data_IF_594713724709
#
_entry.id   IF_594713724709
#
_cell.length_a   1.000
_cell.length_b   1.000
_cell.length_c   1.000
_cell.angle_alpha   90.00
_cell.angle_beta   90.00
_cell.angle_gamma   90.00
#
_symmetry.space_group_name_H-M   'P 1'
#
loop_
_entity.id
_entity.type
_entity.pdbx_description
1 polymer ?
#
# COMPACT_ATOMS: atom_id res chain seq x y z
N UNK A 1 -7.80 -22.23 17.07
CA UNK A 1 -6.63 -22.18 15.92
C UNK A 1 -7.98 -21.08 15.29
N UNK A 2 -7.44 -19.23 15.76
CA UNK A 2 -8.36 -18.72 15.44
C UNK A 2 -7.89 -18.15 13.69
N UNK A 3 -8.77 -17.58 12.86
CA UNK A 3 -8.05 -17.05 11.55
C UNK A 3 -7.55 -16.04 11.99
N UNK A 4 -6.11 -16.03 11.07
CA UNK A 4 -5.27 -14.96 11.47
C UNK A 4 -6.08 -13.60 10.85
N UNK A 5 -6.89 -13.82 10.00
CA UNK A 5 -7.36 -12.69 9.05
C UNK A 5 -8.21 -12.07 10.75
N UNK A 6 -9.46 -12.31 11.01
CA UNK A 6 -10.07 -12.18 11.84
C UNK A 6 -9.49 -11.56 12.96
N UNK A 7 -8.16 -12.37 13.38
CA UNK A 7 -7.22 -11.87 14.44
C UNK A 7 -6.91 -9.70 14.28
N UNK A 8 -6.75 -9.78 12.47
CA UNK A 8 -6.00 -8.36 12.09
C UNK A 8 -7.06 -7.58 12.14
N UNK A 9 -8.52 -8.21 11.95
CA UNK A 9 -9.62 -6.93 12.17
C UNK A 9 -10.03 -6.69 13.66
N UNK A 10 -9.81 -7.67 14.53
CA UNK A 10 -9.88 -7.26 15.70
C UNK A 10 -9.02 -6.56 16.36
N UNK A 11 -7.85 -6.69 16.21
CA UNK A 11 -6.77 -5.72 16.51
C UNK A 11 -6.79 -4.39 15.99
N UNK A 12 -7.36 -4.34 14.88
CA UNK A 12 -7.54 -2.79 13.92
C UNK A 12 -8.57 -2.26 14.55
N UNK A 13 -9.89 -2.68 15.15
CA UNK A 13 -10.84 -1.92 16.17
C UNK A 13 -10.57 -1.83 17.67
N UNK A 14 -9.35 -2.64 18.47
CA UNK A 14 -9.23 -2.83 19.06
C UNK A 14 -9.16 -1.29 20.19
N UNK A 15 -8.60 -0.62 19.81
CA UNK A 15 -8.51 0.54 19.98
C UNK A 15 -9.77 1.68 20.11
N UNK A 16 -10.19 1.72 18.76
CA UNK A 16 -11.67 2.41 18.76
C UNK A 16 -12.78 1.47 19.60
N UNK A 17 -12.47 0.42 19.97
CA UNK A 17 -13.87 -0.39 20.97
C UNK A 17 -13.18 0.35 22.61
N UNK A 18 -11.76 0.33 22.77
CA UNK A 18 -11.53 0.93 24.19
C UNK A 18 -11.73 2.27 24.55
N UNK A 19 -11.77 3.62 23.32
CA UNK A 19 -12.06 4.52 23.28
C UNK A 19 -13.95 4.78 23.60
N UNK A 20 -14.54 3.79 22.38
CA UNK A 20 -16.36 3.92 22.84
C UNK A 20 -16.04 3.94 24.05
N UNK A 21 -15.62 3.02 25.03
CA UNK A 21 -15.90 2.12 26.66
C UNK A 21 -15.54 3.09 27.11
N UNK A 22 -14.27 3.70 27.06
CA UNK A 22 -13.66 4.77 28.04
C UNK A 22 -14.66 5.81 28.27
N UNK A 23 -15.31 6.50 27.11
CA UNK A 23 -16.02 7.74 27.00
C UNK A 23 -17.51 7.15 27.16
N UNK A 24 -17.92 5.89 27.01
CA UNK A 24 -19.22 5.71 27.66
C UNK A 24 -18.81 5.33 29.46
N UNK A 25 -17.61 5.21 29.89
CA UNK A 25 -17.54 5.24 31.11
C UNK A 25 -17.38 6.67 32.13
N UNK A 26 -16.56 7.36 30.89
CA UNK A 26 -16.58 9.29 31.45
C UNK A 26 -17.78 9.72 31.71
N UNK A 27 -18.77 9.45 30.42
CA UNK A 27 -20.31 10.12 30.36
C UNK A 27 -20.94 9.27 31.46
N UNK A 28 -21.10 8.34 31.72
CA UNK A 28 -21.36 7.47 32.73
C UNK A 28 -21.42 8.46 34.30
N UNK A 29 -20.56 8.47 34.62
CA UNK A 29 -19.32 9.07 35.77
C UNK A 29 -19.62 10.48 35.88
N UNK A 30 -20.04 11.46 34.87
CA UNK A 30 -20.16 12.77 34.47
C UNK A 30 -21.40 12.82 35.18
N UNK A 31 -22.26 12.13 34.64
CA UNK A 31 -24.36 12.27 34.63
C UNK A 31 -24.52 11.82 35.87
N UNK A 32 -23.69 10.70 36.99
CA UNK A 32 -23.92 10.19 38.28
C UNK A 32 -23.16 10.98 39.23
N UNK A 33 -22.58 12.05 39.30
CA UNK A 33 -21.83 12.40 40.58
C UNK A 33 -21.76 14.17 40.15
N UNK A 34 -21.80 14.42 41.65
CA UNK A 34 -21.69 16.13 41.95
C UNK A 34 -20.57 16.10 42.58
N UNK A 35 -19.67 17.34 42.26
CA UNK A 35 -18.50 17.12 42.83
C UNK A 35 -16.49 17.01 41.80
N UNK A 36 -15.80 17.17 42.65
CA UNK A 36 -14.72 17.17 42.06
C UNK A 36 -14.13 15.80 41.37
N UNK A 37 -15.15 14.93 41.54
CA UNK A 37 -15.15 13.18 40.63
C UNK A 37 -15.86 13.95 39.05
N UNK A 38 -16.25 15.09 38.88
CA UNK A 38 -17.28 15.55 37.78
C UNK A 38 -15.63 15.86 36.81
N UNK A 39 -14.63 16.50 37.27
CA UNK A 39 -13.56 16.84 36.57
C UNK A 39 -12.90 15.97 36.61
N UNK A 40 -12.39 14.77 36.86
CA UNK A 40 -12.09 13.11 36.69
C UNK A 40 -12.51 12.61 35.40
N UNK A 41 -14.14 12.75 35.22
CA UNK A 41 -14.47 12.06 34.50
C UNK A 41 -14.14 12.84 33.10
N UNK A 42 -14.11 14.65 33.32
CA UNK A 42 -14.00 15.30 31.86
C UNK A 42 -13.02 14.54 31.39
N UNK A 43 -11.79 14.75 32.12
CA UNK A 43 -10.54 14.55 31.84
C UNK A 43 -10.51 13.03 31.35
N UNK A 44 -10.75 12.24 31.68
CA UNK A 44 -11.09 10.65 31.61
C UNK A 44 -11.91 10.58 29.53
N UNK A 45 -12.71 11.49 29.33
CA UNK A 45 -13.42 11.41 28.35
C UNK A 45 -12.70 12.10 27.28
N UNK A 46 -12.12 13.35 27.54
CA UNK A 46 -11.20 13.99 26.78
C UNK A 46 -10.13 12.71 26.15
N UNK A 47 -9.23 12.10 27.34
CA UNK A 47 -8.72 11.27 26.75
C UNK A 47 -8.93 10.02 26.11
N UNK A 48 -10.17 9.40 26.29
CA UNK A 48 -10.91 8.30 25.46
C UNK A 48 -11.53 8.86 23.96
N UNK A 49 -11.49 10.60 24.23
CA UNK A 49 -12.14 10.98 22.54
C UNK A 49 -10.75 10.83 22.13
N UNK A 50 -9.56 11.63 22.34
CA UNK A 50 -8.49 11.59 21.80
C UNK A 50 -7.77 10.28 21.16
N UNK A 51 -7.94 9.32 21.95
CA UNK A 51 -7.30 7.82 21.81
C UNK A 51 -8.56 7.23 20.68
N UNK A 52 -10.04 7.44 21.23
CA UNK A 52 -10.86 7.15 20.21
C UNK A 52 -10.78 7.50 18.39
N UNK A 53 -10.45 9.25 18.42
CA UNK A 53 -10.11 10.05 17.62
C UNK A 53 -8.94 9.30 16.82
N UNK A 54 -7.83 8.93 17.69
CA UNK A 54 -6.66 8.29 16.76
C UNK A 54 -6.47 7.29 15.98
N UNK A 55 -7.57 6.04 16.85
CA UNK A 55 -7.58 5.11 16.54
C UNK A 55 -8.79 5.06 15.03
N UNK A 56 -9.77 5.95 15.61
CA UNK A 56 -10.52 5.91 14.17
C UNK A 56 -9.55 6.56 13.05
N UNK A 57 -8.92 7.61 13.00
CA UNK A 57 -7.91 7.99 12.09
C UNK A 57 -7.43 7.08 11.54
N UNK A 58 -6.22 5.94 12.62
CA UNK A 58 -5.54 5.19 12.42
C UNK A 58 -6.75 3.97 11.24
N UNK A 59 -7.63 3.74 11.72
CA UNK A 59 -8.55 2.52 11.35
C UNK A 59 -8.85 2.96 9.40
N UNK A 60 -8.95 4.30 9.49
CA UNK A 60 -9.54 4.92 8.32
C UNK A 60 -8.40 5.08 7.11
N UNK A 61 -7.59 5.20 7.91
CA UNK A 61 -6.26 5.34 7.18
C UNK A 61 -5.55 4.00 7.26
N UNK A 62 -5.80 2.63 7.36
CA UNK A 62 -5.60 1.81 7.11
C UNK A 62 -6.16 1.09 5.89
N UNK A 63 -7.44 1.98 5.27
CA UNK A 63 -7.86 1.65 3.77
C UNK A 63 -6.94 2.28 2.54
N UNK A 64 -5.92 3.06 3.17
CA UNK A 64 -4.52 3.70 2.94
C UNK A 64 -3.22 2.66 3.21
N UNK A 65 -2.91 1.99 3.54
CA UNK A 65 -1.33 1.48 3.85
C UNK A 65 -0.57 2.07 2.57
N UNK A 66 0.20 3.05 2.74
CA UNK A 66 1.14 2.86 1.83
C UNK A 66 1.54 1.56 1.40
N UNK A 67 1.45 1.32 -0.09
CA UNK A 67 1.70 0.26 -0.54
C UNK A 67 2.43 -0.98 0.08
N UNK A 68 1.71 -2.19 0.56
CA UNK A 68 2.78 -2.92 1.43
C UNK A 68 4.70 -2.91 0.55
N UNK A 69 4.95 -2.57 1.34
CA UNK A 69 6.79 -2.78 1.07
C UNK A 69 7.82 -1.38 0.48
N UNK A 70 8.89 -1.30 0.64
CA UNK A 70 9.66 -0.13 0.69
C UNK A 70 10.51 -0.79 -1.10
N UNK A 71 10.39 0.17 -2.02
CA UNK A 71 11.52 0.53 -3.35
C UNK A 71 12.43 1.06 -3.27
N UNK A 72 13.46 0.40 -3.28
CA UNK A 72 15.15 1.15 -3.01
C UNK A 72 15.58 1.26 -5.06
N UNK A 73 16.02 1.58 -5.36
CA UNK A 73 16.50 2.07 -6.68
C UNK A 73 18.04 2.26 -6.35
N UNK A 74 19.20 1.70 -6.85
CA UNK A 74 20.60 1.84 -6.81
C UNK A 74 21.07 1.46 -7.73
N UNK A 75 21.83 2.12 -8.49
CA UNK A 75 22.88 1.95 -9.60
C UNK A 75 22.38 1.12 -10.66
N UNK A 76 20.80 1.63 -11.35
CA UNK A 76 20.02 0.92 -12.44
C UNK A 76 19.76 -0.61 -11.64
N UNK A 77 19.33 -0.86 -10.36
CA UNK A 77 18.48 -1.80 -9.54
C UNK A 77 17.72 -1.39 -8.87
N UNK A 78 16.50 -2.38 -9.15
CA UNK A 78 15.32 -1.85 -8.64
C UNK A 78 14.88 -3.21 -7.22
N UNK A 79 14.93 -2.78 -6.31
CA UNK A 79 14.66 -3.58 -5.02
C UNK A 79 13.49 -3.62 -4.74
N UNK A 80 12.78 -4.68 -4.58
CA UNK A 80 11.79 -3.95 -3.57
C UNK A 80 11.97 -5.15 -2.36
N UNK A 81 11.07 -4.71 -0.95
CA UNK A 81 11.18 -5.14 -0.16
C UNK A 81 9.73 -5.14 0.66
N UNK A 82 8.79 -6.31 -0.13
CA UNK A 82 7.22 -6.20 0.56
C UNK A 82 7.13 -7.51 1.81
N UNK A 83 6.33 -7.35 2.74
CA UNK A 83 5.69 -8.61 4.06
C UNK A 83 5.80 -9.67 3.28
N UNK A 84 5.52 -10.24 1.97
CA UNK A 84 5.17 -11.55 1.72
C UNK A 84 6.21 -11.97 0.18
N UNK A 85 6.20 -10.57 -0.61
CA UNK A 85 6.99 -11.46 -1.67
C UNK A 85 8.16 -9.70 -1.73
N UNK A 86 9.14 -10.15 -2.50
CA UNK A 86 10.26 -9.27 -2.32
C UNK A 86 11.01 -9.89 -3.41
N UNK A 87 11.88 -9.01 -4.22
CA UNK A 87 12.64 -9.29 -5.40
C UNK A 87 13.74 -8.29 -5.43
N UNK A 88 14.64 -8.49 -6.17
CA UNK A 88 15.82 -7.71 -7.09
C UNK A 88 15.52 -7.81 -8.72
N UNK A 89 15.55 -6.55 -9.46
CA UNK A 89 15.31 -6.46 -10.76
C UNK A 89 16.20 -5.66 -11.33
N UNK A 90 17.45 -5.76 -12.67
CA UNK A 90 18.07 -4.68 -12.65
C UNK A 90 17.15 -4.21 -14.20
N UNK A 91 16.94 -3.07 -14.00
CA UNK A 91 16.51 -1.95 -15.27
C UNK A 91 16.95 -2.38 -16.76
N UNK A 92 18.25 -2.57 -16.55
CA UNK A 92 18.38 -3.38 -18.37
C UNK A 92 18.04 -4.82 -18.80
N UNK A 93 17.89 -5.44 -17.80
CA UNK A 93 17.09 -6.85 -17.62
C UNK A 93 15.52 -6.38 -17.35
N UNK A 94 14.92 -5.70 -17.51
CA UNK A 94 13.40 -5.80 -17.58
C UNK A 94 12.87 -5.87 -19.05
N UNK A 95 12.63 -6.42 -19.79
CA UNK A 95 11.67 -6.59 -20.79
C UNK A 95 11.21 -6.33 -21.15
N UNK A 96 9.45 -6.03 -20.28
CA UNK A 96 8.00 -5.98 -20.07
C UNK A 96 7.81 -4.88 -18.85
N UNK A 97 6.97 -4.26 -18.70
CA UNK A 97 6.40 -3.16 -17.64
C UNK A 97 4.98 -3.05 -18.02
N UNK A 98 4.29 -3.35 -16.75
CA UNK A 98 2.66 -3.56 -16.99
C UNK A 98 2.37 -3.33 -15.79
N UNK A 99 1.13 -2.51 -15.84
CA UNK A 99 0.16 -2.38 -14.81
C UNK A 99 -0.82 -3.19 -14.73
N UNK A 100 -1.11 -3.16 -13.32
CA UNK A 100 -2.45 -4.63 -13.06
C UNK A 100 -3.02 -4.58 -11.80
N UNK A 101 -4.47 -4.78 -11.51
CA UNK A 101 -4.93 -4.70 -10.49
C UNK A 101 -5.49 -5.88 -9.55
N UNK A 102 -4.61 -5.95 -8.51
CA UNK A 102 -4.80 -7.10 -7.54
C UNK A 102 -5.99 -6.87 -6.43
N UNK A 103 -5.81 -7.38 -5.50
CA UNK A 103 -6.80 -7.48 -4.07
C UNK A 103 -6.96 -5.74 -3.66
N UNK A 104 -7.71 -5.45 -4.87
CA UNK A 104 -8.28 -3.75 -4.37
C UNK A 104 -7.27 -2.74 -4.62
N UNK A 105 -6.05 -3.00 -5.32
CA UNK A 105 -4.85 -2.34 -5.51
C UNK A 105 -4.12 -2.41 -6.87
N UNK A 106 -3.51 -1.39 -7.37
CA UNK A 106 -2.85 -1.42 -8.44
C UNK A 106 -1.03 -1.75 -8.26
N UNK A 107 -0.64 -3.16 -8.81
CA UNK A 107 0.71 -3.21 -8.96
C UNK A 107 1.12 -3.03 -10.33
N UNK A 108 2.94 -2.51 -10.57
CA UNK A 108 3.31 -2.88 -11.30
C UNK A 108 4.47 -4.38 -11.46
N UNK A 109 3.99 -4.73 -12.46
CA UNK A 109 4.75 -6.13 -13.12
C UNK A 109 5.89 -5.62 -14.14
N UNK A 110 6.63 -6.19 -13.30
CA UNK A 110 7.96 -6.05 -14.16
C UNK A 110 8.48 -7.34 -14.56
N UNK A 111 8.87 -7.58 -15.92
CA UNK A 111 9.29 -8.88 -16.41
C UNK A 111 10.38 -9.24 -16.84
N UNK A 112 10.95 -9.91 -16.34
CA UNK A 112 12.57 -10.12 -16.97
C UNK A 112 12.89 -11.75 -17.39
N UNK A 113 13.63 -11.89 -18.08
CA UNK A 113 13.88 -13.26 -19.19
C UNK A 113 14.02 -14.39 -17.91
N UNK A 114 13.70 -15.76 -18.50
CA UNK A 114 14.19 -16.45 -17.05
C UNK A 114 14.14 -16.90 -15.61
N UNK A 115 13.60 -15.37 -15.42
CA UNK A 115 13.05 -15.47 -13.81
C UNK A 115 11.50 -14.89 -13.75
N UNK A 116 10.98 -14.88 -12.20
CA UNK A 116 9.77 -14.91 -11.92
C UNK A 116 9.41 -13.15 -12.08
N UNK A 117 8.00 -12.47 -12.46
CA UNK A 117 8.01 -11.35 -12.26
C UNK A 117 8.07 -10.74 -10.98
N UNK A 118 8.57 -9.72 -11.07
CA UNK A 118 8.77 -8.50 -9.85
C UNK A 118 7.06 -8.01 -10.00
N UNK A 119 6.26 -8.05 -8.45
CA UNK A 119 5.14 -6.98 -8.34
C UNK A 119 5.35 -5.90 -7.18
N UNK A 120 5.21 -4.64 -7.49
CA UNK A 120 5.49 -3.93 -6.84
C UNK A 120 3.87 -2.87 -6.72
N UNK A 121 3.70 -2.38 -5.26
CA UNK A 121 2.14 -2.17 -5.12
C UNK A 121 2.80 -0.54 -5.57
N UNK A 122 1.77 0.32 -6.39
CA UNK A 122 2.36 1.62 -6.80
C UNK A 122 2.17 2.40 -6.01
N UNK A 123 1.69 2.39 -4.92
CA UNK A 123 1.91 2.72 -2.91
C UNK A 123 2.86 2.83 -2.16
N UNK A 124 4.05 1.84 -2.71
CA UNK A 124 4.86 1.34 -1.57
C UNK A 124 5.99 2.83 -1.70
N UNK A 125 6.37 2.35 -0.31
CA UNK A 125 7.35 3.95 0.13
C UNK A 125 8.75 3.29 -0.63
N UNK A 126 8.85 4.98 -1.72
CA UNK A 126 10.06 4.80 -2.72
C UNK A 126 9.94 4.69 -4.11
N UNK A 127 8.35 4.14 -4.15
CA UNK A 127 7.99 3.90 -5.65
C UNK A 127 8.41 5.09 -6.69
N UNK A 128 7.99 6.48 -6.19
CA UNK A 128 8.30 7.39 -7.08
C UNK A 128 9.40 7.15 -7.79
N UNK A 129 10.92 6.63 -7.17
CA UNK A 129 11.72 6.47 -7.93
C UNK A 129 12.07 5.48 -9.15
N UNK A 130 10.63 4.71 -9.11
CA UNK A 130 10.76 4.09 -10.09
C UNK A 130 10.48 4.90 -11.46
N UNK A 131 9.92 5.84 -11.24
CA UNK A 131 9.29 6.64 -12.57
C UNK A 131 10.71 7.33 -12.91
N UNK A 132 11.50 7.78 -12.00
CA UNK A 132 12.65 7.90 -13.00
C UNK A 132 13.50 7.18 -13.15
N UNK A 133 13.69 5.87 -12.48
CA UNK A 133 14.33 4.28 -13.27
C UNK A 133 13.77 4.08 -14.70
N UNK A 134 12.68 4.03 -14.75
CA UNK A 134 11.35 4.04 -16.20
C UNK A 134 11.93 5.21 -16.97
N UNK A 135 12.48 6.12 -16.56
CA UNK A 135 12.80 7.06 -18.05
C UNK A 135 14.11 6.83 -18.51
N UNK A 136 15.05 5.90 -17.65
CA UNK A 136 16.05 5.77 -18.48
C UNK A 136 15.83 4.51 -19.57
N UNK A 137 14.74 3.93 -19.75
CA UNK A 137 14.73 2.63 -20.66
C UNK A 137 13.90 3.44 -21.86
N UNK A 138 14.50 3.15 -23.11
CA UNK A 138 14.19 3.84 -24.44
C UNK A 138 12.84 3.26 -24.79
N UNK A 139 12.44 4.65 -25.43
CA UNK A 139 10.86 4.74 -25.97
C UNK A 139 10.12 4.65 -24.63
N UNK A 140 10.63 4.94 -23.39
CA UNK A 140 9.17 4.75 -21.97
C UNK A 140 8.58 6.16 -22.21
N UNK A 141 7.18 5.93 -22.22
CA UNK A 141 6.27 7.39 -22.54
C UNK A 141 5.27 7.57 -20.77
N UNK A 142 6.00 8.35 -20.37
CA UNK A 142 6.05 8.80 -19.25
C UNK A 142 3.92 9.35 -18.96
N UNK A 143 3.28 10.12 -20.01
CA UNK A 143 2.50 10.33 -19.95
C UNK A 143 1.52 9.36 -20.15
N UNK A 144 1.51 8.01 -21.30
CA UNK A 144 0.66 7.05 -21.12
C UNK A 144 0.67 6.37 -19.80
N UNK A 145 2.24 6.06 -19.24
CA UNK A 145 1.93 5.45 -17.92
C UNK A 145 0.96 6.69 -16.80
N UNK A 146 1.24 8.16 -16.59
CA UNK A 146 0.74 8.79 -15.70
C UNK A 146 -1.03 8.86 -16.06
N UNK A 147 -1.60 8.54 -17.07
CA UNK A 147 -2.91 8.38 -17.41
C UNK A 147 -3.58 6.99 -16.67
N UNK A 148 -2.76 5.91 -17.17
CA UNK A 148 -2.83 4.60 -17.23
C UNK A 148 -3.29 4.61 -14.96
N UNK A 149 -1.99 5.31 -14.48
CA UNK A 149 -2.41 5.44 -13.24
C UNK A 149 -3.57 6.00 -12.55
N UNK A 150 -4.00 7.36 -13.10
CA UNK A 150 -5.20 7.96 -13.06
C UNK A 150 -6.80 6.77 -13.13
N UNK A 151 -6.10 6.03 -14.11
CA UNK A 151 -7.33 5.17 -14.23
C UNK A 151 -7.91 4.08 -13.66
N UNK A 152 -8.98 2.90 -13.26
CA UNK A 152 -8.80 1.94 -12.45
C UNK A 152 -8.85 0.62 -13.75
N UNK A 153 -7.75 0.13 -13.78
CA UNK A 153 -7.63 -0.62 -14.53
C UNK A 153 -8.13 -1.97 -14.27
N UNK A 154 -9.27 -2.52 -15.25
CA UNK A 154 -10.12 -3.69 -15.59
C UNK A 154 -8.98 -5.27 -15.98
N UNK A 155 -8.02 -4.74 -16.42
CA UNK A 155 -7.37 -5.40 -17.44
C UNK A 155 -5.73 -5.36 -17.30
N UNK A 156 -5.03 -6.17 -17.49
CA UNK A 156 -3.35 -5.97 -17.84
C UNK A 156 -3.03 -5.09 -18.62
N UNK A 157 -2.88 -3.83 -18.68
CA UNK A 157 -1.76 -2.81 -19.36
C UNK A 157 -0.41 -2.82 -19.87
N UNK A 158 0.07 -2.93 -21.03
CA UNK A 158 1.40 -2.84 -20.96
C UNK A 158 1.84 -1.16 -20.87
N UNK A 159 2.41 -1.06 -20.17
CA UNK A 159 3.45 0.48 -20.36
C UNK A 159 4.18 0.69 -21.50
N UNK A 160 5.33 -0.84 -21.20
CA UNK A 160 6.47 -0.73 -21.99
C UNK A 160 6.74 -2.28 -22.46
N UNK A 161 7.77 -2.43 -23.42
CA UNK A 161 8.04 -3.99 -23.59
C UNK A 161 9.17 -3.43 -24.68
N UNK A 162 10.27 -3.91 -24.01
CA UNK A 162 11.78 -4.01 -25.13
C UNK A 162 11.25 -4.77 -26.56
N UNK A 163 11.99 -3.40 -27.46
CA UNK A 163 11.44 -3.98 -28.90
C UNK A 163 11.88 -5.47 -29.14
N UNK A 164 13.14 -5.84 -29.26
CA UNK A 164 13.02 -7.21 -29.24
C UNK A 164 12.19 -8.65 -29.10
N UNK A 165 11.42 -8.03 -28.32
CA UNK A 165 10.44 -9.08 -27.97
C UNK A 165 8.90 -8.64 -28.50
N UNK A 166 8.75 -7.39 -29.54
CA UNK A 166 7.74 -7.05 -30.68
C UNK A 166 7.70 -7.85 -31.90
N UNK A 167 8.97 -8.62 -32.05
CA UNK A 167 8.85 -9.13 -33.41
C UNK A 167 8.30 -10.54 -33.30
N UNK A 168 7.43 -11.13 -33.59
CA UNK A 168 6.66 -12.11 -33.92
C UNK A 168 8.17 -13.54 -34.53
N UNK A 169 9.05 -12.93 -35.12
CA UNK A 169 9.51 -13.96 -35.85
C UNK A 169 10.85 -14.41 -34.99
N UNK A 170 10.98 -13.88 -34.20
CA UNK A 170 12.00 -13.90 -33.10
C UNK A 170 11.65 -15.47 -32.06
N UNK A 171 9.97 -15.74 -32.16
CA UNK A 171 9.55 -16.84 -31.87
C UNK A 171 10.12 -18.47 -32.20
N UNK A 172 11.04 -18.78 -33.01
CA UNK A 172 11.05 -19.83 -34.10
C UNK A 172 12.68 -19.82 -33.95
N UNK A 173 13.42 -20.33 -32.74
CA UNK A 173 14.97 -21.06 -33.03
C UNK A 173 15.02 -22.07 -32.12
#
# INVERSE_FOLDING_TARGET
MIRPEAAAVLQRWRDAFIGAALIALGLYWFTKTFGLLSWVGAALTLIGALIGFAGLQRARFSKSQHGAGIVDVTEGQITYFGPDTGGVIALDDITKISLIYYQNQQLWKLEQPAQPALFIPTGATGAERLFDAFTQLDNFQIEAMLQLLAQRLNTPQTIWQKDYFLDPQNYIH
#
